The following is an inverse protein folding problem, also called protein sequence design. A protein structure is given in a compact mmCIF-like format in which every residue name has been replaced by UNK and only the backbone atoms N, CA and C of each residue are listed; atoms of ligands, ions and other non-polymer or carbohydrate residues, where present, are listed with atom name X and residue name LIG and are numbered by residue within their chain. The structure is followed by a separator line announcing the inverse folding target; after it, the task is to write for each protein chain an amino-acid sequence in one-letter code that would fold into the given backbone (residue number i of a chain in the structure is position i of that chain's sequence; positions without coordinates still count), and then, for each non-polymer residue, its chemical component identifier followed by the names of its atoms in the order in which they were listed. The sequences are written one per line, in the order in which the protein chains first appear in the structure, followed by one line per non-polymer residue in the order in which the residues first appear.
data_IF_382327174190
#
_entry.id   IF_382327174190
#
_cell.length_a   1.000
_cell.length_b   1.000
_cell.length_c   1.000
_cell.angle_alpha   90.00
_cell.angle_beta   90.00
_cell.angle_gamma   90.00
#
_symmetry.space_group_name_H-M   'P 1'
#
loop_
_entity.id
_entity.type
_entity.pdbx_description
1 polymer ?
#
# COMPACT_ATOMS: atom_id res chain seq x y z
N UNK A 1 15.65 11.11 -21.97
CA UNK A 1 13.93 9.97 -22.15
C UNK A 1 13.23 10.97 -22.78
N UNK A 2 12.34 10.21 -23.94
CA UNK A 2 11.04 11.35 -24.59
C UNK A 2 9.92 11.13 -23.78
N UNK A 3 9.28 12.01 -23.75
CA UNK A 3 8.00 12.48 -23.29
C UNK A 3 7.24 11.37 -23.73
N UNK A 4 6.19 10.76 -22.66
CA UNK A 4 5.71 9.48 -22.93
C UNK A 4 6.22 7.98 -22.92
N UNK A 5 7.58 8.08 -23.07
CA UNK A 5 7.98 6.41 -22.80
C UNK A 5 7.42 5.90 -21.40
N UNK A 6 7.33 4.53 -21.33
CA UNK A 6 7.05 3.67 -20.57
C UNK A 6 8.23 3.66 -19.52
N UNK A 7 8.14 3.35 -18.37
CA UNK A 7 9.74 3.36 -17.82
C UNK A 7 9.81 2.55 -16.26
N UNK A 8 9.99 1.86 -15.84
CA UNK A 8 10.29 0.89 -14.18
C UNK A 8 12.03 1.23 -13.84
N UNK A 9 11.89 1.25 -12.37
CA UNK A 9 12.83 0.94 -11.46
C UNK A 9 13.82 1.93 -11.82
N UNK A 10 12.85 2.91 -11.05
CA UNK A 10 13.58 4.67 -11.02
C UNK A 10 14.57 4.76 -9.86
N UNK A 11 15.17 5.63 -9.84
CA UNK A 11 16.09 6.47 -8.91
C UNK A 11 15.37 7.42 -8.17
N UNK A 12 15.39 7.61 -6.77
CA UNK A 12 14.80 8.69 -6.18
C UNK A 12 16.03 9.78 -6.19
N UNK A 13 16.84 9.36 -5.46
CA UNK A 13 18.17 9.99 -5.32
C UNK A 13 19.60 9.57 -6.57
N UNK A 14 19.89 10.51 -7.22
CA UNK A 14 21.28 9.96 -8.06
C UNK A 14 21.92 9.27 -7.75
N UNK A 15 22.33 7.72 -8.44
CA UNK A 15 23.22 6.52 -7.46
C UNK A 15 22.61 6.16 -6.63
N UNK A 16 21.62 6.04 -5.99
CA UNK A 16 21.07 5.48 -4.60
C UNK A 16 20.29 4.00 -5.32
N UNK A 17 20.71 3.33 -6.20
CA UNK A 17 19.86 2.57 -6.98
C UNK A 17 18.21 2.84 -7.31
N UNK A 18 17.61 2.15 -7.85
CA UNK A 18 16.49 2.05 -7.79
C UNK A 18 15.30 1.83 -6.69
N UNK A 19 14.78 2.83 -6.34
CA UNK A 19 14.24 2.60 -5.03
C UNK A 19 12.62 3.49 -4.69
N UNK A 20 12.01 3.92 -5.69
CA UNK A 20 10.85 4.65 -6.35
C UNK A 20 10.91 5.96 -6.05
N UNK A 21 10.65 6.81 -7.12
CA UNK A 21 9.77 7.96 -7.19
C UNK A 21 9.54 8.88 -6.50
N UNK A 22 10.53 10.21 -6.15
CA UNK A 22 10.18 11.32 -6.05
C UNK A 22 10.71 13.05 -6.66
N UNK A 23 9.75 13.93 -5.98
CA UNK A 23 10.02 15.54 -6.52
C UNK A 23 10.14 17.04 -7.35
N UNK A 24 9.40 17.38 -7.37
CA UNK A 24 9.14 18.90 -7.97
C UNK A 24 9.97 19.58 -8.90
N UNK A 25 9.31 20.84 -9.75
CA UNK A 25 9.93 20.87 -10.79
C UNK A 25 11.00 21.95 -10.89
N UNK A 26 11.71 22.26 -11.41
CA UNK A 26 12.80 23.45 -11.99
C UNK A 26 13.63 22.74 -13.21
N UNK A 27 14.36 23.34 -13.93
CA UNK A 27 15.25 22.48 -15.25
C UNK A 27 16.05 21.23 -14.99
N UNK A 28 15.86 20.87 -14.17
CA UNK A 28 16.51 19.54 -13.13
C UNK A 28 15.90 18.60 -13.06
N UNK A 29 14.24 18.56 -13.15
CA UNK A 29 13.44 17.63 -12.83
C UNK A 29 12.48 17.17 -13.73
N UNK A 30 11.78 16.45 -13.92
CA UNK A 30 10.77 15.28 -14.72
C UNK A 30 9.80 14.92 -14.11
N UNK A 31 9.00 15.13 -14.35
CA UNK A 31 7.25 15.06 -13.92
C UNK A 31 7.33 13.19 -14.85
N UNK A 32 6.89 12.68 -13.53
CA UNK A 32 6.41 11.08 -13.85
C UNK A 32 5.19 10.56 -13.40
N UNK A 33 4.36 9.87 -13.93
CA UNK A 33 3.00 9.35 -13.19
C UNK A 33 3.14 7.92 -12.80
N UNK A 34 3.01 7.45 -11.35
CA UNK A 34 3.00 6.33 -10.69
C UNK A 34 1.46 5.57 -11.07
N UNK A 35 2.40 3.84 -10.93
CA UNK A 35 1.02 3.40 -11.14
C UNK A 35 0.33 3.75 -9.88
N UNK A 36 0.24 3.91 -8.34
CA UNK A 36 -0.56 4.05 -7.35
C UNK A 36 -1.47 5.80 -8.10
N UNK A 37 -1.02 5.99 -9.30
CA UNK A 37 -2.03 7.07 -9.51
C UNK A 37 -1.72 8.72 -9.48
N UNK A 38 -0.59 8.76 -8.36
CA UNK A 38 0.26 10.10 -7.52
C UNK A 38 1.07 10.39 -9.29
N UNK A 39 1.27 11.62 -9.63
CA UNK A 39 2.30 12.67 -10.07
C UNK A 39 3.34 13.05 -8.99
N UNK A 40 4.84 12.78 -9.66
CA UNK A 40 5.70 12.91 -9.15
C UNK A 40 6.49 13.52 -10.14
N UNK A 41 7.73 14.94 -9.35
CA UNK A 41 8.85 14.88 -10.35
C UNK A 41 9.85 14.12 -9.60
N UNK A 42 11.20 14.37 -10.50
CA UNK A 42 11.98 13.10 -10.08
C UNK A 42 13.41 14.36 -10.65
N UNK A 43 14.68 14.38 -9.90
CA UNK A 43 16.12 14.83 -10.51
C UNK A 43 16.39 14.24 -12.08
N UNK A 44 16.56 14.97 -12.72
CA UNK A 44 16.74 14.49 -14.62
C UNK A 44 17.99 13.74 -14.59
N UNK A 45 19.12 13.33 -13.43
CA UNK A 45 19.88 12.69 -13.50
C UNK A 45 19.84 11.46 -12.59
N UNK A 46 18.36 11.02 -12.00
CA UNK A 46 18.61 9.66 -11.70
C UNK A 46 17.97 8.85 -12.90
N UNK A 47 18.62 7.66 -12.56
CA UNK A 47 18.40 6.55 -14.05
C UNK A 47 16.92 5.85 -13.73
N UNK A 48 16.73 5.48 -14.55
CA UNK A 48 15.55 4.77 -15.22
C UNK A 48 15.72 3.76 -16.08
N UNK A 49 14.88 2.24 -16.54
CA UNK A 49 14.83 1.40 -17.14
C UNK A 49 13.84 1.40 -17.89
N UNK A 50 13.77 1.47 -19.86
CA UNK A 50 12.74 1.47 -20.32
C UNK A 50 11.63 0.63 -19.86
N UNK A 51 10.24 0.30 -20.30
CA UNK A 51 9.55 -1.00 -20.64
C UNK A 51 9.12 -1.13 -19.30
N UNK A 52 8.13 -2.28 -19.08
CA UNK A 52 7.78 -2.82 -17.72
C UNK A 52 7.92 -3.47 -17.32
N UNK A 53 7.85 -3.85 -15.98
CA UNK A 53 8.65 -4.92 -15.21
C UNK A 53 8.31 -6.51 -15.94
N UNK A 54 8.76 -7.38 -16.32
CA UNK A 54 8.33 -8.86 -16.69
C UNK A 54 7.12 -9.52 -15.82
N UNK A 55 6.79 -10.59 -16.02
CA UNK A 55 5.86 -11.33 -15.59
C UNK A 55 4.37 -10.59 -14.78
N UNK A 56 3.91 -9.95 -16.55
CA UNK A 56 2.33 -9.88 -16.14
C UNK A 56 1.52 -10.62 -15.26
N UNK A 57 1.09 -11.58 -15.56
CA UNK A 57 0.63 -12.82 -15.56
C UNK A 57 0.88 -12.74 -13.66
N UNK A 58 1.34 -12.58 -13.00
CA UNK A 58 1.62 -12.82 -11.33
C UNK A 58 0.30 -12.44 -10.47
N UNK A 59 -0.14 -11.13 -11.34
CA UNK A 59 -1.36 -10.89 -10.17
C UNK A 59 -2.61 -11.36 -10.87
N UNK A 60 -2.69 -12.26 -11.58
CA UNK A 60 -3.42 -12.67 -11.92
C UNK A 60 -3.97 -14.60 -11.57
N UNK A 61 -2.54 -14.95 -10.82
CA UNK A 61 -2.38 -16.03 -10.42
C UNK A 61 -3.48 -16.66 -9.09
N UNK A 62 -4.42 -17.19 -8.92
CA UNK A 62 -4.96 -17.36 -7.74
C UNK A 62 -4.21 -18.59 -7.15
N UNK A 63 -4.78 -18.58 -5.99
CA UNK A 63 -3.94 -19.90 -4.67
C UNK A 63 -5.17 -20.67 -4.68
N UNK A 64 -4.75 -22.08 -5.17
CA UNK A 64 -5.89 -22.91 -4.79
C UNK A 64 -5.73 -23.77 -3.63
N UNK A 65 -5.26 -23.80 -2.61
CA UNK A 65 -5.07 -24.21 -1.26
C UNK A 65 -4.69 -23.86 -0.27
N UNK A 66 -4.16 -24.03 1.14
CA UNK A 66 -4.02 -23.02 2.54
C UNK A 66 -2.52 -23.40 2.40
N UNK A 67 -2.21 -24.46 1.79
CA UNK A 67 -0.85 -24.90 1.70
C UNK A 67 0.07 -23.97 0.54
N UNK A 68 0.01 -23.15 -0.57
CA UNK A 68 0.18 -22.14 -1.07
C UNK A 68 1.15 -21.22 -0.48
N UNK A 69 -0.33 -20.49 0.56
CA UNK A 69 -0.12 -19.57 1.15
C UNK A 69 1.04 -19.68 2.37
N UNK A 70 0.79 -20.57 2.67
CA UNK A 70 2.32 -21.23 3.98
C UNK A 70 3.85 -21.24 3.14
N UNK A 71 3.22 -21.57 2.09
CA UNK A 71 4.85 -21.56 1.24
C UNK A 71 5.38 -20.36 0.60
N UNK A 72 4.47 -19.31 0.65
CA UNK A 72 5.09 -18.14 0.56
C UNK A 72 5.24 -17.28 2.05
N UNK A 73 5.21 -18.18 2.97
CA UNK A 73 5.39 -17.31 4.12
C UNK A 73 4.81 -16.93 4.98
N UNK A 74 3.30 -17.43 4.80
CA UNK A 74 2.21 -15.93 4.92
C UNK A 74 1.43 -17.45 6.14
N UNK A 75 1.43 -16.99 7.46
CA UNK A 75 0.19 -17.30 8.47
C UNK A 75 -0.77 -17.17 8.58
N UNK A 76 -1.56 -18.06 8.92
CA UNK A 76 -2.49 -17.62 9.22
C UNK A 76 -3.40 -16.65 9.87
N UNK A 77 -4.47 -15.82 9.96
CA UNK A 77 -4.58 -14.23 10.24
C UNK A 77 -5.83 -14.44 10.98
N UNK A 78 -6.11 -13.91 12.10
CA UNK A 78 -7.57 -14.16 12.96
C UNK A 78 -8.52 -13.16 12.69
N UNK A 79 -9.61 -12.81 12.64
CA UNK A 79 -10.53 -11.99 12.47
C UNK A 79 -10.96 -11.17 13.89
N UNK A 80 -11.13 -10.15 14.36
CA UNK A 80 -11.04 -9.56 15.49
C UNK A 80 -11.95 -9.90 16.36
N UNK A 81 -13.21 -9.91 15.55
CA UNK A 81 -14.88 -11.01 16.14
C UNK A 81 -14.77 -11.97 16.58
N UNK A 82 -13.37 -12.77 16.37
CA UNK A 82 -13.17 -14.02 17.00
C UNK A 82 -12.55 -14.16 17.98
N UNK A 83 -12.27 -12.77 18.48
CA UNK A 83 -11.30 -12.69 19.73
C UNK A 83 -12.06 -12.20 20.59
N UNK A 84 -11.37 -12.17 22.31
CA UNK A 84 -11.75 -11.62 23.30
C UNK A 84 -12.04 -9.83 23.57
N UNK A 85 -12.70 -9.54 24.08
CA UNK A 85 -12.68 -7.75 24.62
C UNK A 85 -11.38 -7.07 24.50
N UNK A 86 -10.56 -7.74 25.03
CA UNK A 86 -9.21 -7.51 25.81
C UNK A 86 -8.17 -7.59 24.49
N UNK A 87 -8.52 -8.02 23.64
CA UNK A 87 -7.33 -8.22 22.62
C UNK A 87 -7.89 -7.76 21.28
N UNK A 88 -9.16 -7.30 20.64
CA UNK A 88 -9.40 -6.51 19.80
C UNK A 88 -10.39 -5.87 20.06
N UNK A 89 -10.62 -4.44 19.86
CA UNK A 89 -11.93 -4.11 19.46
C UNK A 89 -13.45 -3.94 19.38
N UNK A 90 -13.39 -5.27 18.22
CA UNK A 90 -14.30 -6.28 18.19
C UNK A 90 -14.51 -7.11 18.06
N UNK A 91 -13.90 -7.64 19.77
CA UNK A 91 -13.94 -8.64 20.53
C UNK A 91 -15.36 -9.24 21.24
N UNK A 92 -15.51 -10.31 21.47
CA UNK A 92 -16.33 -10.50 22.85
C UNK A 92 -18.04 -10.38 21.75
N UNK A 93 -19.32 -10.42 22.83
CA UNK A 93 -20.51 -10.77 22.51
C UNK A 93 -20.95 -12.16 22.58
N UNK A 94 -22.25 -12.38 22.62
CA UNK A 94 -23.31 -13.47 22.99
C UNK A 94 -23.23 -14.09 21.12
N UNK A 95 -22.34 -15.03 20.61
CA UNK A 95 -22.89 -15.14 19.39
C UNK A 95 -21.65 -14.88 18.42
N UNK A 96 -22.38 -14.59 16.81
CA UNK A 96 -21.66 -13.51 15.71
C UNK A 96 -22.50 -12.19 16.05
N UNK A 97 -21.95 -11.47 16.82
CA UNK A 97 -21.77 -9.62 16.91
C UNK A 97 -21.72 -9.12 15.47
N UNK A 98 -22.49 -8.50 14.80
CA UNK A 98 -22.88 -7.47 13.82
C UNK A 98 -21.78 -6.42 14.34
N UNK A 99 -21.73 -5.44 15.17
CA UNK A 99 -21.38 -4.86 16.01
C UNK A 99 -19.88 -5.15 16.67
N UNK A 100 -18.82 -3.80 16.05
CA UNK A 100 -18.20 -3.20 17.14
C UNK A 100 -18.86 -2.66 18.47
N UNK A 101 -18.69 -3.43 19.61
CA UNK A 101 -19.89 -2.83 20.56
C UNK A 101 -20.44 -1.75 20.58
N UNK A 102 -21.31 -1.52 21.18
CA UNK A 102 -22.32 -0.29 22.01
C UNK A 102 -22.48 0.91 21.47
N UNK A 103 -21.34 1.37 19.97
CA UNK A 103 -21.53 2.99 19.71
C UNK A 103 -21.34 3.07 18.22
N UNK A 104 -21.55 1.95 17.19
CA UNK A 104 -21.33 2.25 16.07
C UNK A 104 -20.54 2.34 15.01
N UNK A 105 -19.25 2.20 15.71
CA UNK A 105 -17.89 2.88 15.47
C UNK A 105 -17.38 1.76 14.21
N UNK A 106 -17.19 2.62 13.28
CA UNK A 106 -16.28 2.11 12.17
C UNK A 106 -14.99 1.09 11.98
N UNK A 107 -15.43 0.25 11.28
CA UNK A 107 -14.43 -1.34 11.64
C UNK A 107 -12.43 -0.58 12.08
N UNK A 108 -12.30 -1.28 13.07
CA UNK A 108 -11.17 -0.36 13.30
C UNK A 108 -9.63 -1.47 13.32
N UNK A 109 -8.72 -0.91 13.40
CA UNK A 109 -7.43 -1.74 14.22
C UNK A 109 -7.23 -2.29 15.25
N UNK A 110 -6.40 -3.33 15.56
CA UNK A 110 -6.48 -3.66 16.80
C UNK A 110 -5.77 -2.64 17.82
N UNK A 111 -5.33 -1.67 17.04
CA UNK A 111 -4.70 -0.68 18.21
C UNK A 111 -6.08 0.25 17.91
N UNK A 112 -7.10 0.62 18.10
CA UNK A 112 -8.31 1.56 17.29
C UNK A 112 -8.29 2.50 16.76
N UNK A 113 -7.48 2.39 15.64
CA UNK A 113 -8.14 3.56 14.24
C UNK A 113 -8.38 2.74 13.19
N UNK A 114 -9.35 3.71 12.72
CA UNK A 114 -10.43 3.86 11.41
C UNK A 114 -9.62 3.06 10.83
N UNK A 115 -10.38 1.89 9.86
CA UNK A 115 -9.85 1.63 8.80
C UNK A 115 -10.82 1.80 7.08
N UNK A 116 -11.69 2.23 7.89
CA UNK A 116 -13.09 2.60 6.39
C UNK A 116 -13.12 3.87 6.16
N UNK A 117 -14.04 4.53 5.36
CA UNK A 117 -14.29 6.03 5.31
C UNK A 117 -13.19 6.87 4.90
N UNK A 118 -12.05 6.53 4.37
CA UNK A 118 -11.05 7.43 3.80
C UNK A 118 -10.05 7.63 5.04
N UNK A 119 -10.03 6.91 6.01
CA UNK A 119 -9.28 7.29 6.65
C UNK A 119 -7.82 7.80 6.86
N UNK A 120 -7.15 8.72 6.91
CA UNK A 120 -5.94 9.29 5.80
C UNK A 120 -4.77 8.72 7.13
N UNK A 121 -3.76 7.87 7.06
CA UNK A 121 -2.74 7.51 8.05
C UNK A 121 -1.86 8.49 7.17
N UNK A 122 -0.92 8.89 8.63
CA UNK A 122 0.24 10.12 8.30
C UNK A 122 -0.02 11.16 8.62
N UNK A 123 1.19 12.16 8.82
CA UNK A 123 0.81 13.54 9.33
C UNK A 123 0.51 14.36 8.24
N UNK A 124 -0.33 14.79 8.78
CA UNK A 124 -1.36 16.02 7.66
C UNK A 124 -0.02 17.26 7.35
N UNK A 125 0.66 17.91 7.67
CA UNK A 125 1.70 18.79 7.31
C UNK A 125 2.52 18.30 5.83
N UNK A 126 2.76 16.71 5.27
CA UNK A 126 3.19 16.16 4.43
C UNK A 126 1.94 16.43 3.51
N UNK A 127 1.01 16.76 3.29
CA UNK A 127 0.32 16.17 2.10
C UNK A 127 -0.73 17.28 1.99
N UNK A 128 -0.76 18.61 2.26
CA UNK A 128 -0.93 20.11 1.86
C UNK A 128 0.11 19.91 0.96
#
# INVERSE_FOLDING_TARGET
MRIGTMIHNIEVNPGQGGKLILKEPTSRYCLIKLPSGAEKLIDSRCRATIGMVSNPSHGARKLRKAGQSRWLGRRPVVRGVAMNPVDHPHGGGEGRSKSSGNHGRCSLTPWGKPCKSGYKTGPLKRRK
#
